data_IF_159248997278
#
_entry.id   IF_159248997278
#
_cell.length_a   1.000
_cell.length_b   1.000
_cell.length_c   1.000
_cell.angle_alpha   90.00
_cell.angle_beta   90.00
_cell.angle_gamma   90.00
#
_symmetry.space_group_name_H-M   'P 1'
#
loop_
_entity.id
_entity.type
_entity.pdbx_description
1 polymer ?
#
# COMPACT_ATOMS: atom_id res chain seq x y z
N UNK A 1 13.45 16.17 -10.84
CA UNK A 1 14.33 15.03 -11.64
C UNK A 1 15.83 14.95 -12.15
N UNK A 2 16.04 15.66 -12.43
CA UNK A 2 17.53 15.72 -13.36
C UNK A 2 18.97 15.52 -12.54
N UNK A 3 18.51 15.36 -11.09
CA UNK A 3 19.89 15.17 -10.25
C UNK A 3 19.61 13.71 -9.36
N UNK A 4 17.96 13.39 -9.28
CA UNK A 4 18.27 12.11 -8.63
C UNK A 4 18.63 10.99 -9.16
N UNK A 5 19.41 9.85 -8.35
CA UNK A 5 20.19 8.91 -8.94
C UNK A 5 18.97 7.52 -8.46
N UNK A 6 18.10 8.18 -6.91
CA UNK A 6 17.00 7.09 -5.95
C UNK A 6 15.94 6.84 -6.99
N UNK A 7 15.74 5.37 -7.11
CA UNK A 7 13.81 5.34 -7.19
C UNK A 7 13.78 4.72 -6.04
N UNK A 8 11.86 4.28 -5.86
CA UNK A 8 11.38 3.62 -5.42
C UNK A 8 12.03 1.98 -5.37
N UNK A 9 12.44 1.96 -6.37
CA UNK A 9 13.00 0.33 -6.16
C UNK A 9 14.43 0.51 -5.88
N UNK A 10 14.99 1.18 -6.17
CA UNK A 10 16.47 1.53 -5.27
C UNK A 10 16.28 1.30 -3.55
N UNK A 11 15.30 2.30 -3.60
CA UNK A 11 15.15 2.04 -1.91
C UNK A 11 14.46 0.82 -1.14
N UNK A 12 14.29 -0.22 -1.97
CA UNK A 12 13.74 -1.73 -1.71
C UNK A 12 12.18 -1.23 -1.35
N UNK A 13 11.22 -0.59 -2.35
CA UNK A 13 9.95 -1.09 -2.69
C UNK A 13 9.99 -1.43 -4.09
N UNK A 14 8.62 -2.36 -3.45
CA UNK A 14 7.94 -3.02 -4.46
C UNK A 14 6.54 -2.26 -4.92
N UNK A 15 6.18 -2.38 -6.43
CA UNK A 15 4.79 -2.43 -6.03
C UNK A 15 4.28 -3.69 -7.13
N UNK A 16 2.90 -4.39 -6.94
CA UNK A 16 2.50 -5.21 -7.22
C UNK A 16 1.08 -5.04 -7.62
N UNK A 17 0.19 -5.80 -8.39
CA UNK A 17 -0.75 -5.82 -9.06
C UNK A 17 -1.97 -6.41 -7.95
N UNK A 18 -3.16 -6.22 -7.65
CA UNK A 18 -4.08 -6.73 -7.09
C UNK A 18 -4.32 -8.01 -7.62
N UNK A 19 -4.47 -9.23 -6.97
CA UNK A 19 -4.33 -10.65 -7.29
C UNK A 19 -5.86 -11.09 -7.71
N UNK A 20 -7.11 -10.54 -7.39
CA UNK A 20 -8.07 -10.79 -7.27
C UNK A 20 -8.77 -10.53 -8.78
N UNK A 21 -8.64 -11.08 -9.61
CA UNK A 21 -9.33 -10.85 -11.20
C UNK A 21 -10.56 -11.17 -11.06
N UNK A 22 -11.46 -10.34 -10.73
CA UNK A 22 -12.81 -10.49 -9.96
C UNK A 22 -13.91 -11.71 -10.92
N UNK A 23 -14.26 -11.16 -12.26
CA UNK A 23 -14.40 -12.42 -13.59
C UNK A 23 -14.04 -13.71 -13.67
N UNK A 24 -12.89 -13.94 -12.87
CA UNK A 24 -12.38 -15.56 -12.83
C UNK A 24 -12.64 -15.80 -11.77
N UNK A 25 -13.17 -14.89 -10.51
CA UNK A 25 -13.37 -14.79 -8.62
C UNK A 25 -14.55 -15.47 -8.93
N UNK A 26 -15.40 -15.00 -9.66
CA UNK A 26 -16.74 -14.79 -9.35
C UNK A 26 -17.64 -15.89 -8.06
N UNK A 27 -17.19 -17.13 -8.17
CA UNK A 27 -17.49 -18.07 -7.13
C UNK A 27 -17.16 -17.93 -5.57
N UNK A 28 -15.79 -17.18 -5.63
CA UNK A 28 -15.46 -16.69 -4.60
C UNK A 28 -15.66 -15.26 -3.77
N UNK A 29 -16.00 -14.56 -4.69
CA UNK A 29 -16.64 -12.90 -4.18
C UNK A 29 -18.06 -12.88 -3.84
N UNK A 30 -18.15 -12.25 -2.55
CA UNK A 30 -19.47 -11.89 -2.02
C UNK A 30 -19.61 -10.86 -1.23
N UNK A 31 -21.30 -10.74 -0.86
CA UNK A 31 -21.31 -9.63 -0.21
C UNK A 31 -21.66 -10.03 1.48
N UNK A 32 -21.73 -11.45 1.66
CA UNK A 32 -21.80 -12.02 2.98
C UNK A 32 -20.66 -12.03 3.90
N UNK A 33 -20.39 -11.70 4.77
CA UNK A 33 -19.90 -11.34 5.79
C UNK A 33 -19.80 -12.79 6.93
N UNK A 34 -18.69 -13.75 6.81
CA UNK A 34 -18.47 -14.95 7.76
C UNK A 34 -17.19 -15.40 7.87
N UNK A 35 -17.22 -16.20 9.24
CA UNK A 35 -15.81 -16.20 9.30
C UNK A 35 -14.14 -16.99 8.76
N UNK A 36 -14.83 -16.66 7.17
CA UNK A 36 -14.17 -17.62 6.16
C UNK A 36 -13.94 -16.75 5.17
N UNK A 37 -14.61 -15.50 5.22
CA UNK A 37 -14.21 -14.35 4.07
C UNK A 37 -13.37 -13.39 4.73
N UNK A 38 -12.92 -12.58 3.79
CA UNK A 38 -12.03 -11.80 4.31
C UNK A 38 -12.11 -10.48 3.09
N UNK A 39 -11.52 -9.28 3.74
CA UNK A 39 -12.01 -8.15 2.84
C UNK A 39 -11.69 -8.15 1.51
N UNK A 40 -12.60 -7.75 0.54
CA UNK A 40 -12.22 -7.40 -0.96
C UNK A 40 -12.03 -6.20 -1.13
N UNK A 41 -11.05 -5.28 -1.43
CA UNK A 41 -10.82 -3.93 -1.38
C UNK A 41 -10.61 -3.72 -2.98
N UNK A 42 -11.55 -2.81 -3.46
CA UNK A 42 -11.48 -1.68 -4.66
C UNK A 42 -11.06 -0.34 -4.82
N UNK A 43 -11.22 0.16 -5.02
CA UNK A 43 -10.94 1.75 -5.55
C UNK A 43 -11.59 2.23 -4.87
N UNK A 44 -12.66 1.85 -5.14
CA UNK A 44 -14.43 2.78 -4.43
C UNK A 44 -14.39 3.22 -3.06
N UNK A 45 -13.64 1.67 -2.38
CA UNK A 45 -13.13 1.53 -0.95
C UNK A 45 -12.63 2.73 -0.34
N UNK A 46 -11.96 3.98 -0.91
CA UNK A 46 -11.05 4.86 -0.71
C UNK A 46 -12.00 6.05 -0.86
N UNK A 47 -11.89 6.58 0.22
CA UNK A 47 -13.23 8.02 0.68
C UNK A 47 -11.64 8.99 1.25
N UNK A 48 -11.67 10.18 0.58
CA UNK A 48 -10.30 10.87 1.34
C UNK A 48 -9.12 10.19 1.13
N UNK A 49 -8.54 8.98 0.75
CA UNK A 49 -7.33 8.50 0.68
C UNK A 49 -7.40 7.23 1.94
N UNK A 50 -9.00 7.39 2.52
CA UNK A 50 -8.58 6.66 3.56
C UNK A 50 -9.97 5.20 3.43
N UNK A 51 -8.95 3.93 4.30
CA UNK A 51 -9.69 2.80 3.63
C UNK A 51 -11.27 2.70 4.11
N UNK A 52 -13.05 2.68 3.65
CA UNK A 52 -13.87 2.57 4.16
C UNK A 52 -14.81 0.83 3.91
N UNK A 53 -14.31 0.62 4.59
CA UNK A 53 -15.05 -1.07 4.26
C UNK A 53 -15.68 -2.14 5.21
N UNK A 54 -16.97 -2.52 5.21
CA UNK A 54 -17.55 -2.72 3.47
C UNK A 54 -18.16 -1.08 3.11
N UNK A 55 -18.04 -1.09 2.13
CA UNK A 55 -18.91 0.40 1.13
C UNK A 55 -19.97 -0.55 0.07
N UNK A 56 -21.45 0.01 0.53
CA UNK A 56 -22.17 -0.33 -0.86
C UNK A 56 -21.80 0.67 -1.88
N UNK A 57 -21.61 0.02 -3.27
CA UNK A 57 -21.50 0.50 -4.59
C UNK A 57 -21.97 -0.57 -5.35
N UNK A 58 -22.63 -1.74 -5.13
CA UNK A 58 -23.02 -2.81 -6.55
C UNK A 58 -21.98 -3.12 -6.85
N UNK A 59 -20.74 -3.78 -5.88
CA UNK A 59 -19.44 -4.55 -6.14
C UNK A 59 -19.89 -5.43 -4.33
N UNK A 60 -19.43 -7.22 -4.80
CA UNK A 60 -18.99 -7.84 -3.58
C UNK A 60 -17.78 -7.27 -3.29
N UNK A 61 -17.86 -7.19 -1.47
CA UNK A 61 -16.97 -6.57 -0.56
C UNK A 61 -16.54 -7.60 0.11
N UNK A 62 -16.15 -8.88 0.30
CA UNK A 62 -15.73 -10.28 0.25
C UNK A 62 -15.46 -10.94 -0.64
N UNK A 63 -14.08 -11.97 0.00
CA UNK A 63 -13.34 -13.02 -0.80
C UNK A 63 -13.67 -14.37 0.26
N UNK A 64 -13.80 -15.46 -0.71
CA UNK A 64 -13.89 -16.78 0.32
C UNK A 64 -12.78 -17.30 -0.47
N UNK A 65 -11.56 -18.06 0.25
CA UNK A 65 -10.86 -18.43 -0.92
C UNK A 65 -9.65 -18.90 0.02
N UNK A 66 -8.83 -20.48 -0.13
CA UNK A 66 -8.18 -21.25 0.39
C UNK A 66 -6.93 -21.15 -0.28
N UNK A 67 -7.14 -20.40 -1.63
CA UNK A 67 -5.84 -20.28 -2.61
C UNK A 67 -4.79 -18.77 -1.95
N UNK A 68 -3.85 -18.62 -0.92
CA UNK A 68 -3.57 -18.00 -0.27
C UNK A 68 -2.79 -17.25 -1.55
N UNK A 69 -2.72 -17.17 -2.86
CA UNK A 69 -2.17 -16.68 -3.48
C UNK A 69 -3.06 -15.59 -4.19
N UNK A 70 -4.52 -15.75 -3.98
CA UNK A 70 -5.10 -14.34 -4.49
C UNK A 70 -5.12 -13.41 -3.45
N UNK A 71 -4.28 -13.63 -1.73
CA UNK A 71 -4.53 -12.50 -0.86
C UNK A 71 -3.05 -12.03 -0.81
N UNK A 72 -3.09 -11.22 0.03
CA UNK A 72 -1.96 -10.32 0.37
C UNK A 72 -1.92 -9.76 2.12
N UNK A 73 -1.07 -10.47 2.62
CA UNK A 73 -1.32 -10.29 4.40
C UNK A 73 -1.44 -8.57 4.82
N UNK A 74 -1.83 -8.84 6.23
CA UNK A 74 -2.16 -7.40 6.71
C UNK A 74 -0.99 -6.69 6.99
N UNK A 75 -0.69 -5.48 6.67
CA UNK A 75 0.74 -4.79 6.35
C UNK A 75 0.22 -3.49 6.07
N UNK A 76 0.93 -2.17 6.30
CA UNK A 76 0.95 -0.77 5.66
C UNK A 76 0.87 -0.92 4.36
N UNK A 77 0.34 -0.66 3.27
CA UNK A 77 -0.01 0.03 2.16
C UNK A 77 -0.16 0.82 1.87
N UNK A 78 0.22 1.79 0.35
CA UNK A 78 -0.31 2.43 -0.69
C UNK A 78 -1.00 1.93 -1.91
N UNK A 79 -2.26 1.76 -1.62
CA UNK A 79 -2.82 1.66 -2.79
C UNK A 79 -3.37 2.71 -4.18
N UNK A 80 -2.82 2.18 -5.39
CA UNK A 80 -2.93 3.27 -6.48
C UNK A 80 -3.86 2.62 -7.19
N UNK A 81 -4.63 3.79 -8.36
CA UNK A 81 -5.67 3.24 -9.36
C UNK A 81 -4.71 3.05 -10.43
N UNK A 82 -5.35 1.61 -11.06
CA UNK A 82 -4.04 1.24 -12.45
C UNK A 82 -4.27 1.65 -13.40
N UNK A 83 -5.95 2.24 -13.83
CA UNK A 83 -6.25 2.76 -14.92
C UNK A 83 -6.57 4.30 -14.45
N UNK A 84 -6.19 5.21 -15.09
CA UNK A 84 -6.98 6.22 -15.16
C UNK A 84 -6.91 7.14 -16.94
N UNK A 85 -7.83 7.84 -16.95
CA UNK A 85 -7.79 8.28 -18.50
C UNK A 85 -7.05 9.85 -18.73
N UNK A 86 -6.51 9.97 -19.43
CA UNK A 86 -6.03 11.38 -19.63
C UNK A 86 -6.24 12.44 -19.45
N UNK A 87 -7.84 12.50 -19.35
CA UNK A 87 -8.56 13.61 -19.13
C UNK A 87 -8.83 13.91 -17.43
N UNK A 88 -8.89 12.63 -16.73
CA UNK A 88 -8.64 13.03 -15.36
C UNK A 88 -7.86 14.12 -14.62
N UNK A 89 -8.48 15.19 -13.29
CA UNK A 89 -7.52 15.78 -12.94
C UNK A 89 -6.33 15.43 -12.79
N UNK A 90 -6.07 14.04 -12.12
CA UNK A 90 -4.76 13.71 -11.82
C UNK A 90 -4.82 12.29 -12.32
N UNK A 91 -3.51 11.60 -12.85
CA UNK A 91 -3.10 10.41 -13.21
C UNK A 91 -3.05 9.30 -12.21
N UNK A 92 -2.43 9.64 -11.04
CA UNK A 92 -2.10 8.81 -9.69
C UNK A 92 -3.15 9.41 -8.99
N UNK A 93 -3.81 8.75 -8.70
CA UNK A 93 -5.00 8.16 -7.62
C UNK A 93 -4.39 7.25 -6.34
N UNK A 94 -4.33 7.64 -5.38
CA UNK A 94 -4.15 6.76 -4.25
C UNK A 94 -4.92 6.71 -2.76
N UNK A 95 -4.75 5.72 -2.48
CA UNK A 95 -5.40 5.24 -1.00
C UNK A 95 -4.58 4.48 0.03
N UNK A 96 -4.64 4.71 1.53
CA UNK A 96 -3.89 4.75 2.14
C UNK A 96 -4.91 3.00 3.37
N UNK A 97 -4.02 1.80 3.25
CA UNK A 97 -4.12 0.76 4.44
C UNK A 97 -3.13 1.11 5.15
N UNK A 98 -3.93 1.38 6.14
CA UNK A 98 -3.12 1.09 7.74
C UNK A 98 -3.27 0.29 8.66
N UNK A 99 -2.23 -0.77 8.88
CA UNK A 99 -2.23 -2.05 9.58
C UNK A 99 -2.79 -2.29 10.60
N UNK A 100 -3.10 -1.10 11.43
CA UNK A 100 -3.52 -0.68 12.80
C UNK A 100 -5.23 -1.03 12.69
N UNK A 101 -5.74 -0.59 11.21
CA UNK A 101 -7.15 -0.24 11.10
C UNK A 101 -7.48 -1.22 10.11
N UNK A 102 -7.20 -2.71 10.20
CA UNK A 102 -7.67 -3.83 9.74
C UNK A 102 -7.26 -5.06 10.81
N UNK A 103 -8.80 -5.44 11.06
CA UNK A 103 -8.97 -6.44 12.19
C UNK A 103 -8.46 -7.60 11.39
N UNK A 104 -8.27 -8.42 9.86
CA UNK A 104 -8.32 -9.59 9.23
C UNK A 104 -6.80 -9.63 9.05
N UNK A 105 -6.14 -10.62 9.08
CA UNK A 105 -4.87 -11.21 9.08
C UNK A 105 -4.85 -10.96 7.44
N UNK A 106 -5.67 -11.15 6.54
CA UNK A 106 -5.26 -11.18 5.20
C UNK A 106 -6.48 -10.27 4.25
N UNK A 107 -6.36 -9.29 3.29
CA UNK A 107 -7.29 -9.05 2.54
C UNK A 107 -7.04 -9.78 0.69
N UNK A 108 -7.79 -9.33 0.22
CA UNK A 108 -8.03 -9.46 -1.23
C UNK A 108 -7.77 -8.03 -2.03
N UNK A 109 -6.73 -7.67 -2.96
CA UNK A 109 -7.22 -6.68 -3.81
C UNK A 109 -7.42 -6.89 -5.44
N UNK A 110 -8.42 -6.10 -5.50
CA UNK A 110 -8.74 -5.88 -6.77
C UNK A 110 -7.92 -5.82 -8.20
N UNK A 111 -8.04 -6.38 -9.59
CA UNK A 111 -6.88 -6.51 -10.08
C UNK A 111 -6.68 -4.93 -11.10
N UNK A 112 -7.38 -3.91 -10.74
CA UNK A 112 -7.84 -2.33 -11.35
C UNK A 112 -6.93 -1.78 -10.45
N UNK A 113 -6.13 -2.03 -9.01
CA UNK A 113 -5.53 -1.67 -8.30
C UNK A 113 -3.95 -2.07 -8.31
N UNK A 114 -2.92 -1.11 -7.92
CA UNK A 114 -1.58 -1.62 -7.61
C UNK A 114 -1.66 -1.47 -6.01
N UNK A 115 -0.44 -2.08 -5.11
CA UNK A 115 -0.13 -2.03 -3.82
C UNK A 115 1.44 -1.78 -3.64
N UNK A 116 1.63 -0.47 -3.42
CA UNK A 116 2.93 -0.42 -2.82
C UNK A 116 3.49 -0.75 -1.00
N UNK A 117 4.49 -1.52 -1.26
CA UNK A 117 5.12 -1.82 -0.11
C UNK A 117 6.73 -2.03 0.03
N UNK A 118 6.81 -2.11 1.55
CA UNK A 118 9.08 -2.94 1.40
C UNK A 118 8.55 -4.00 1.44
N UNK A 119 9.99 -4.72 0.74
CA UNK A 119 10.37 -6.03 0.31
C UNK A 119 10.13 -6.59 1.78
N UNK A 120 11.42 -6.26 2.23
CA UNK A 120 12.31 -6.88 4.02
C UNK A 120 11.56 -6.26 5.28
N UNK A 121 10.64 -5.16 5.30
CA UNK A 121 9.95 -4.33 6.53
C UNK A 121 8.83 -4.20 5.97
N UNK A 122 8.15 -3.44 7.40
CA UNK A 122 7.02 -2.86 7.11
C UNK A 122 7.08 -1.74 7.07
N UNK A 123 6.30 -0.55 5.99
CA UNK A 123 6.84 0.79 6.45
C UNK A 123 5.74 1.25 7.17
N UNK A 124 6.23 2.35 7.82
CA UNK A 124 6.09 3.04 9.06
C UNK A 124 4.80 3.81 8.66
N UNK A 125 3.98 4.39 9.42
CA UNK A 125 2.94 5.19 8.97
C UNK A 125 3.49 6.74 8.26
N UNK A 126 4.49 7.06 9.35
CA UNK A 126 5.10 8.34 8.86
C UNK A 126 6.07 8.05 7.54
N UNK A 127 6.65 7.07 6.76
CA UNK A 127 7.13 6.74 5.64
C UNK A 127 6.45 6.71 4.26
N UNK A 128 5.14 5.94 4.65
CA UNK A 128 3.63 5.74 3.99
C UNK A 128 3.01 7.17 3.74
N UNK A 129 3.25 7.68 4.95
CA UNK A 129 2.31 9.33 4.70
C UNK A 129 3.44 10.45 3.72
N UNK A 130 4.35 10.24 3.92
CA UNK A 130 6.19 10.97 3.07
C UNK A 130 5.64 10.29 1.35
N UNK A 131 5.44 9.40 1.32
CA UNK A 131 5.54 8.30 0.07
C UNK A 131 3.99 8.88 -0.80
N UNK A 132 2.74 9.04 0.23
CA UNK A 132 1.50 9.09 -0.58
C UNK A 132 1.71 10.68 -1.00
N UNK A 133 2.19 11.17 0.03
CA UNK A 133 2.27 13.18 -0.46
C UNK A 133 2.81 13.02 -1.74
N UNK A 134 4.36 12.67 -1.73
CA UNK A 134 4.93 12.37 -3.05
C UNK A 134 3.85 11.70 -3.84
N UNK A 135 3.70 11.06 -4.26
CA UNK A 135 2.86 10.44 -5.32
C UNK A 135 1.50 10.99 -5.42
N UNK A 136 0.95 11.61 -4.48
CA UNK A 136 -0.50 12.07 -4.86
C UNK A 136 0.07 14.12 -5.32
N UNK A 137 1.82 14.16 -5.65
CA UNK A 137 2.11 15.50 -6.11
C UNK A 137 1.60 16.43 -7.19
N UNK A 138 1.62 17.23 -7.40
CA UNK A 138 1.78 17.61 -8.96
C UNK A 138 2.76 17.35 -10.07
N UNK A 139 4.09 17.28 -9.06
CA UNK A 139 5.40 16.96 -10.04
C UNK A 139 5.20 15.86 -10.30
N UNK A 140 4.70 14.95 -9.57
CA UNK A 140 4.33 13.45 -9.75
C UNK A 140 3.49 13.40 -10.94
N UNK A 141 2.92 13.89 -10.88
CA UNK A 141 1.69 13.92 -11.82
C UNK A 141 1.94 14.48 -13.45
N UNK A 142 2.75 15.70 -13.56
CA UNK A 142 3.48 15.80 -14.69
C UNK A 142 4.25 14.97 -15.18
N UNK A 143 5.04 14.33 -14.25
CA UNK A 143 5.77 13.66 -14.32
C UNK A 143 5.53 12.28 -15.49
N UNK A 144 4.15 11.54 -14.84
CA UNK A 144 4.07 10.67 -15.52
C UNK A 144 3.02 11.34 -16.67
N UNK A 145 2.65 12.52 -16.86
CA UNK A 145 2.22 12.73 -17.64
C UNK A 145 2.74 12.67 -19.35
N UNK A 146 3.91 13.19 -18.90
CA UNK A 146 4.85 13.35 -19.85
C UNK A 146 5.89 11.95 -20.44
N UNK A 147 6.00 11.33 -18.88
CA UNK A 147 6.74 10.09 -19.28
C UNK A 147 5.86 8.81 -19.79
N UNK A 148 4.33 9.22 -19.63
CA UNK A 148 3.77 7.74 -20.37
C UNK A 148 2.64 8.04 -20.97
N UNK A 149 2.72 8.18 -21.99
CA UNK A 149 1.48 8.16 -22.85
C UNK A 149 -0.26 6.93 -22.42
N UNK A 150 -0.02 6.03 -21.76
CA UNK A 150 -0.93 5.51 -21.81
C UNK A 150 -1.76 5.68 -20.10
N UNK A 151 -3.03 4.98 -20.75
CA UNK A 151 -3.88 5.27 -19.70
C UNK A 151 -3.70 4.33 -17.93
N UNK A 152 -2.82 3.28 -18.53
CA UNK A 152 -2.60 2.46 -17.31
C UNK A 152 -0.94 3.01 -16.42
N UNK A 153 -1.14 2.79 -15.39
CA UNK A 153 -0.49 3.63 -14.58
C UNK A 153 0.57 2.10 -14.25
N UNK A 154 1.69 1.69 -14.15
CA UNK A 154 2.54 0.33 -14.56
C UNK A 154 3.03 0.51 -13.64
N UNK A 155 3.30 -1.34 -12.83
CA UNK A 155 4.39 -1.01 -11.72
C UNK A 155 5.39 -0.61 -11.66
N UNK A 156 6.15 -1.10 -12.79
CA UNK A 156 7.32 -1.00 -13.27
C UNK A 156 7.85 0.66 -13.65
N UNK A 157 6.52 1.46 -14.03
CA UNK A 157 7.25 3.00 -13.99
C UNK A 157 6.86 3.75 -12.59
N UNK A 158 6.41 2.39 -11.88
CA UNK A 158 5.52 3.51 -10.61
C UNK A 158 7.21 3.19 -9.63
N UNK A 159 8.07 1.98 -9.92
CA UNK A 159 9.25 1.41 -9.23
C UNK A 159 10.50 2.11 -9.79
N UNK A 160 10.28 2.91 -10.68
CA UNK A 160 11.49 3.52 -11.91
C UNK A 160 11.30 4.86 -11.26
N UNK A 161 10.08 5.29 -10.92
CA UNK A 161 9.71 6.46 -10.44
C UNK A 161 11.10 7.26 -9.51
N UNK A 162 11.83 8.50 -9.98
CA UNK A 162 12.53 9.19 -9.34
C UNK A 162 12.66 9.98 -8.27
N UNK A 163 12.91 9.37 -7.32
CA UNK A 163 12.91 10.11 -5.66
C UNK A 163 13.29 11.31 -5.70
N UNK A 164 12.92 12.44 -5.40
CA UNK A 164 13.85 13.58 -4.89
C UNK A 164 14.24 13.84 -3.95
N UNK A 165 15.75 14.03 -3.94
CA UNK A 165 16.59 14.49 -2.84
C UNK A 165 15.74 14.99 -1.29
N UNK A 166 14.77 15.57 -1.28
CA UNK A 166 14.49 16.10 -0.24
C UNK A 166 13.41 15.06 0.35
N UNK A 167 12.44 14.55 -0.49
CA UNK A 167 11.83 13.21 -0.11
C UNK A 167 13.08 12.35 0.40
N UNK A 168 13.75 12.06 -0.42
CA UNK A 168 14.62 10.68 -0.34
C UNK A 168 15.59 11.00 1.21
N UNK A 169 15.87 12.23 2.00
CA UNK A 169 16.03 12.63 3.11
C UNK A 169 15.41 12.06 4.06
N UNK A 170 14.13 12.76 4.06
CA UNK A 170 12.58 12.28 4.73
C UNK A 170 12.60 10.82 4.94
N UNK A 171 12.39 10.40 4.06
CA UNK A 171 12.25 8.77 3.92
C UNK A 171 13.30 7.86 4.72
N UNK A 172 14.30 8.65 4.82
CA UNK A 172 15.62 7.53 5.61
C UNK A 172 15.53 8.12 6.79
N UNK A 173 15.36 9.83 7.37
CA UNK A 173 15.26 9.91 8.75
C UNK A 173 13.62 8.86 9.39
N UNK A 174 12.92 9.10 8.64
CA UNK A 174 11.10 8.17 9.10
C UNK A 174 12.11 6.59 9.13
N UNK A 175 12.57 6.22 8.28
CA UNK A 175 13.56 4.88 9.03
C UNK A 175 13.82 4.63 9.99
N UNK A 176 14.85 5.68 10.35
CA UNK A 176 16.04 5.74 11.05
C UNK A 176 15.15 5.48 12.75
N UNK A 177 13.92 6.46 12.84
CA UNK A 177 13.35 6.67 14.03
C UNK A 177 12.22 5.52 14.20
N UNK A 178 12.53 4.97 13.00
CA UNK A 178 11.20 3.32 13.76
C UNK A 178 12.34 2.29 13.59
N UNK A 179 13.12 1.86 13.54
CA UNK A 179 14.49 1.03 13.71
C UNK A 179 15.15 1.41 15.38
N UNK A 180 15.16 2.94 15.93
CA UNK A 180 15.58 3.26 17.23
C UNK A 180 14.62 2.34 18.34
N UNK A 181 12.83 3.19 17.96
CA UNK A 181 11.66 2.55 18.55
C UNK A 181 12.03 1.11 18.68
N UNK A 182 11.74 0.28 18.21
CA UNK A 182 12.23 -1.19 17.94
C UNK A 182 12.69 -1.59 18.54
N UNK A 183 14.00 -0.89 18.80
CA UNK A 183 15.28 -1.08 19.54
C UNK A 183 14.97 -0.94 20.81
N UNK A 184 14.42 0.17 21.35
CA UNK A 184 13.75 0.70 22.85
C UNK A 184 12.94 -0.34 23.17
N UNK A 185 12.26 -0.62 22.60
CA UNK A 185 10.81 -1.51 22.92
C UNK A 185 11.02 -2.88 23.26
N UNK A 186 11.92 -3.48 22.52
CA UNK A 186 12.99 -4.71 22.70
C UNK A 186 14.01 -4.85 24.02
N UNK A 187 14.55 -3.82 24.20
CA UNK A 187 15.02 -3.46 25.11
C UNK A 187 14.21 -3.68 26.43
N UNK A 188 13.62 -2.74 26.51
CA UNK A 188 12.81 -2.74 27.55
C UNK A 188 11.91 -3.90 27.81
N UNK A 189 11.70 -4.71 27.05
CA UNK A 189 10.84 -6.24 27.23
C UNK A 189 11.62 -6.68 27.56
N UNK A 190 12.64 -6.89 27.02
CA UNK A 190 13.90 -7.73 27.97
C UNK A 190 14.49 -7.41 29.42
N UNK A 191 13.87 -6.47 29.72
CA UNK A 191 14.63 -5.87 31.11
C UNK A 191 13.24 -5.91 32.16
N UNK A 192 11.89 -5.90 31.49
CA UNK A 192 10.79 -6.18 32.54
C UNK A 192 10.66 -8.06 32.29
N UNK A 193 10.95 -8.44 31.50
CA UNK A 193 11.25 -10.23 31.76
C UNK A 193 12.31 -10.62 32.54
N UNK A 194 13.40 -10.02 32.72
CA UNK A 194 14.78 -10.59 33.55
C UNK A 194 14.11 -9.74 34.80
N UNK A 195 13.26 -9.13 35.34
CA UNK A 195 12.76 -8.57 36.33
C UNK A 195 11.78 -9.52 36.84
N UNK A 196 10.64 -10.16 36.18
CA UNK A 196 9.90 -11.28 36.63
C UNK A 196 10.25 -12.02 36.83
N UNK A 197 11.92 -12.46 35.98
CA UNK A 197 12.05 -14.07 36.83
C UNK A 197 12.95 -14.04 38.20
N UNK A 198 13.09 -13.03 38.79
CA UNK A 198 14.17 -12.21 39.64
C UNK A 198 13.09 -12.52 40.99
N UNK A 199 12.10 -12.39 41.00
CA UNK A 199 11.03 -12.28 42.01
C UNK A 199 10.62 -13.81 41.95
#
# INVERSE_FOLDING_TARGET
FHRSTQTLQSLGYVVSTGKVVTFRSKELITNEHTKNTVPLIWMNNFKNKQLVHPLDFGKEQYISTDNPSLLIDKSNYIIIKRFSSKEQKKRINIGYIFKDKIEYTQIGLENHLNYLYRKDDEMSKKELMILGDFLDSELTDKYFRISNGNTQVNATELMNLPIPDDIYKELISARKHKTENTRYERTTEKIQYTRALSN
#
